data_IF_642579575958
#
_entry.id   IF_642579575958
#
_cell.length_a   1.000
_cell.length_b   1.000
_cell.length_c   1.000
_cell.angle_alpha   90.00
_cell.angle_beta   90.00
_cell.angle_gamma   90.00
#
_symmetry.space_group_name_H-M   'P 1'
#
loop_
_entity.id
_entity.type
_entity.pdbx_description
1 polymer ?
#
# COMPACT_ATOMS: atom_id res chain seq x y z
N UNK A 1 19.74 19.04 -2.76
CA UNK A 1 18.78 18.31 -2.16
C UNK A 1 18.43 16.69 -2.74
N UNK A 2 18.48 15.84 -2.47
CA UNK A 2 18.12 14.72 -3.02
C UNK A 2 16.92 14.37 -3.24
N UNK A 3 16.22 13.85 -4.34
CA UNK A 3 15.11 13.32 -4.23
C UNK A 3 14.70 12.36 -3.83
N UNK A 4 14.13 12.28 -2.44
CA UNK A 4 13.41 11.08 -1.92
C UNK A 4 12.11 10.56 -2.15
N UNK A 5 12.59 9.27 -2.77
CA UNK A 5 11.37 8.77 -3.80
C UNK A 5 9.62 8.18 -2.57
N UNK A 6 8.54 8.10 -3.29
CA UNK A 6 7.39 7.75 -1.98
C UNK A 6 7.38 6.32 -1.70
N UNK A 7 7.96 5.39 -3.07
CA UNK A 7 8.17 4.13 -2.25
C UNK A 7 9.75 4.03 -2.62
N UNK A 8 10.71 2.86 -2.04
CA UNK A 8 11.54 3.16 -2.52
C UNK A 8 12.21 2.15 -3.70
N UNK A 9 13.28 2.39 -4.72
CA UNK A 9 12.89 1.35 -5.97
C UNK A 9 11.73 1.63 -7.07
N UNK A 10 11.00 2.40 -6.85
CA UNK A 10 9.62 2.47 -7.81
C UNK A 10 9.46 3.82 -8.28
N UNK A 11 9.04 3.48 -8.97
CA UNK A 11 8.32 4.68 -10.47
C UNK A 11 7.09 5.07 -9.71
N UNK A 12 6.32 4.78 -8.60
CA UNK A 12 5.20 5.02 -8.01
C UNK A 12 4.93 6.37 -7.39
N UNK A 13 4.22 7.21 -7.66
CA UNK A 13 4.08 8.32 -7.17
C UNK A 13 3.24 7.82 -5.87
N UNK A 14 2.58 8.78 -5.11
CA UNK A 14 1.63 9.26 -4.23
C UNK A 14 0.21 8.63 -4.32
N UNK A 15 -0.27 9.57 -5.25
CA UNK A 15 -1.64 9.86 -6.10
C UNK A 15 -1.61 8.31 -6.77
N UNK A 16 -0.73 7.43 -7.46
CA UNK A 16 -0.80 6.27 -8.31
C UNK A 16 -1.39 5.56 -6.95
N UNK A 17 -0.28 5.11 -5.84
CA UNK A 17 -1.00 4.26 -4.84
C UNK A 17 -2.16 4.59 -4.11
N UNK A 18 -2.41 5.83 -3.95
CA UNK A 18 -3.78 5.88 -3.45
C UNK A 18 -4.62 5.77 -4.11
N UNK A 19 -4.58 6.26 -6.01
CA UNK A 19 -5.34 5.57 -6.42
C UNK A 19 -6.01 4.11 -6.85
N UNK A 20 -4.82 3.35 -6.35
CA UNK A 20 -4.69 1.81 -6.47
C UNK A 20 -5.49 1.25 -5.47
N UNK A 21 -5.25 1.81 -4.22
CA UNK A 21 -5.67 1.69 -2.79
C UNK A 21 -7.64 1.76 -3.07
N UNK A 22 -7.94 3.20 -3.29
CA UNK A 22 -9.01 3.08 -3.68
C UNK A 22 -9.98 2.07 -4.34
N UNK A 23 -9.65 1.85 -5.85
CA UNK A 23 -9.91 1.06 -6.56
C UNK A 23 -10.05 -0.49 -5.82
N UNK A 24 -9.19 -1.16 -4.80
CA UNK A 24 -8.88 -2.43 -4.46
C UNK A 24 -9.56 -2.34 -3.53
N UNK A 25 -9.47 -1.00 -2.36
CA UNK A 25 -10.58 -1.75 -1.09
C UNK A 25 -11.85 -1.24 -1.17
N UNK A 26 -12.01 0.32 -1.58
CA UNK A 26 -13.12 0.85 -1.35
C UNK A 26 -13.52 0.68 -2.56
N UNK A 27 -13.37 0.26 -4.10
CA UNK A 27 -14.63 -0.07 -4.99
C UNK A 27 -14.39 -1.68 -5.06
N UNK A 28 -13.60 -1.94 -4.62
CA UNK A 28 -13.75 -3.91 -4.18
C UNK A 28 -13.21 -4.09 -5.51
N UNK A 29 -12.11 -3.80 -6.73
CA UNK A 29 -12.13 -4.24 -7.63
C UNK A 29 -10.83 -4.97 -7.53
N UNK A 30 -10.66 -6.41 -8.07
CA UNK A 30 -9.54 -7.47 -8.70
C UNK A 30 -8.61 -6.74 -9.00
N UNK A 31 -7.34 -7.02 -8.54
CA UNK A 31 -6.02 -6.64 -9.25
C UNK A 31 -5.88 -6.92 -10.74
N UNK A 32 -6.34 -8.35 -11.17
CA UNK A 32 -6.29 -8.64 -12.72
C UNK A 32 -7.37 -8.12 -13.31
N UNK A 33 -8.36 -7.53 -13.02
CA UNK A 33 -9.23 -6.18 -13.46
C UNK A 33 -8.77 -5.04 -13.88
N UNK A 34 -8.35 -4.46 -12.65
CA UNK A 34 -7.12 -3.49 -13.02
C UNK A 34 -6.04 -3.31 -13.67
N UNK A 35 -5.58 -4.64 -13.51
CA UNK A 35 -3.79 -4.59 -15.03
C UNK A 35 -4.99 -4.33 -15.88
N UNK A 36 -5.82 -5.36 -16.83
CA UNK A 36 -6.54 -4.90 -17.61
C UNK A 36 -6.67 -4.11 -18.14
N UNK A 37 -7.43 -3.56 -17.70
CA UNK A 37 -8.01 -1.85 -17.60
C UNK A 37 -6.81 -0.88 -17.60
N UNK A 38 -5.41 -0.74 -16.77
CA UNK A 38 -4.60 -0.02 -17.03
C UNK A 38 -4.42 -0.43 -18.88
N UNK A 39 -3.82 -1.42 -18.66
CA UNK A 39 -3.56 -2.18 -20.21
C UNK A 39 -4.35 -1.50 -21.14
N UNK A 40 -5.72 -1.53 -21.52
CA UNK A 40 -6.54 -1.00 -22.39
C UNK A 40 -6.79 0.55 -22.32
N UNK A 41 -6.97 1.08 -21.50
CA UNK A 41 -7.10 2.49 -21.32
C UNK A 41 -5.69 3.49 -22.01
N UNK A 42 -4.54 2.63 -20.49
CA UNK A 42 -3.23 3.37 -20.35
C UNK A 42 -2.05 3.27 -21.94
N UNK A 43 -2.04 2.11 -22.11
CA UNK A 43 -1.36 1.16 -23.15
C UNK A 43 -0.16 0.76 -21.86
N UNK A 44 -0.26 0.79 -20.75
CA UNK A 44 0.73 0.13 -19.78
C UNK A 44 0.76 -0.91 -19.18
N UNK A 45 1.69 -1.65 -19.19
CA UNK A 45 2.00 -3.03 -19.16
C UNK A 45 2.22 -2.84 -17.38
N UNK A 46 0.94 -2.71 -16.30
CA UNK A 46 1.61 -2.99 -14.92
C UNK A 46 0.82 -4.04 -14.69
N UNK A 47 1.78 -4.78 -14.35
CA UNK A 47 1.80 -6.23 -13.75
C UNK A 47 0.80 -5.93 -12.34
N UNK A 48 -0.52 -7.17 -11.81
CA UNK A 48 -1.40 -7.68 -10.88
C UNK A 48 0.44 -7.46 -9.78
N UNK A 49 1.24 -7.71 -9.53
CA UNK A 49 2.37 -8.31 -8.91
C UNK A 49 2.76 -6.86 -8.40
N UNK A 50 3.26 -6.00 -9.20
CA UNK A 50 3.66 -5.15 -8.98
C UNK A 50 2.92 -4.14 -8.45
N UNK A 51 1.49 -4.35 -8.61
CA UNK A 51 0.61 -3.31 -7.91
C UNK A 51 0.11 -3.76 -6.64
N UNK A 52 0.23 -5.24 -6.69
CA UNK A 52 0.49 -5.93 -4.81
C UNK A 52 1.45 -5.71 -4.27
N UNK A 53 3.05 -5.46 -4.65
CA UNK A 53 4.43 -4.85 -3.92
C UNK A 53 3.92 -3.53 -3.29
N UNK A 54 3.49 -2.47 -4.86
CA UNK A 54 3.26 -1.06 -3.84
C UNK A 54 2.30 -1.09 -3.01
N UNK A 55 1.63 -1.81 -2.65
CA UNK A 55 0.10 -1.57 -1.98
C UNK A 55 1.08 -2.14 -0.66
N UNK A 56 1.51 -3.25 -0.55
CA UNK A 56 2.14 -3.72 0.53
C UNK A 56 2.87 -3.24 0.95
N UNK A 57 4.08 -2.27 0.68
CA UNK A 57 5.17 -1.07 0.69
C UNK A 57 4.64 -0.41 1.62
N UNK A 58 3.50 0.37 0.96
CA UNK A 58 2.71 1.29 1.46
C UNK A 58 2.31 1.34 2.63
N UNK A 59 1.45 0.05 2.73
CA UNK A 59 0.79 -0.42 4.18
C UNK A 59 2.05 -0.08 5.19
N UNK A 60 3.35 -0.54 4.87
CA UNK A 60 4.37 -0.98 6.22
C UNK A 60 5.22 0.42 6.15
N UNK A 61 4.92 1.31 5.16
CA UNK A 61 6.17 2.24 5.53
C UNK A 61 5.16 3.31 6.14
N UNK A 62 3.49 3.33 5.55
CA UNK A 62 2.45 4.39 6.61
C UNK A 62 1.56 4.09 6.76
N UNK A 63 1.21 2.80 6.71
CA UNK A 63 -0.23 2.77 7.31
C UNK A 63 0.44 2.20 9.12
N UNK A 64 0.78 1.05 8.62
CA UNK A 64 1.76 0.71 9.56
C UNK A 64 2.47 1.32 10.91
N UNK A 65 3.04 2.34 10.36
CA UNK A 65 3.41 3.60 10.98
C UNK A 65 2.71 4.31 11.96
N UNK A 66 1.53 4.67 11.32
CA UNK A 66 0.36 5.57 11.95
C UNK A 66 -0.32 4.48 12.73
N UNK A 67 -0.51 3.80 12.85
CA UNK A 67 -1.22 2.95 13.67
C UNK A 67 -0.36 2.59 14.63
N UNK A 68 0.81 2.39 14.73
CA UNK A 68 1.91 2.25 15.70
C UNK A 68 1.34 3.62 16.65
N UNK A 69 1.79 4.40 16.20
CA UNK A 69 1.84 5.90 16.75
C UNK A 69 0.68 6.42 17.34
N UNK A 70 -0.58 5.84 16.37
CA UNK A 70 -1.67 5.98 17.37
C UNK A 70 -1.72 5.16 18.89
N UNK A 71 -1.35 3.57 18.72
CA UNK A 71 -1.65 2.53 19.81
C UNK A 71 -0.60 3.20 20.77
N UNK A 72 0.69 3.72 20.62
CA UNK A 72 1.50 4.09 21.70
C UNK A 72 1.01 5.85 22.09
N UNK A 73 0.40 6.76 21.48
CA UNK A 73 -0.53 7.51 21.88
C UNK A 73 -1.54 7.61 22.70
N UNK A 74 -2.11 6.43 22.54
CA UNK A 74 -3.55 6.40 23.80
C UNK A 74 -3.41 5.57 24.80
N UNK A 75 -2.03 4.84 25.06
CA UNK A 75 -1.70 4.28 26.23
C UNK A 75 -2.00 2.65 25.85
N UNK A 76 -2.50 2.93 24.90
CA UNK A 76 -2.65 0.94 24.91
C UNK A 76 -0.91 0.06 25.19
N UNK A 77 -1.04 -1.00 25.66
CA UNK A 77 -0.05 -1.87 25.82
C UNK A 77 0.95 -2.84 24.48
N UNK A 78 2.13 -2.71 24.56
CA UNK A 78 2.83 -3.09 23.57
C UNK A 78 2.57 -4.34 22.75
N UNK A 79 1.48 -5.02 23.46
CA UNK A 79 1.30 -6.92 23.31
C UNK A 79 0.31 -6.58 22.07
N UNK A 80 -0.61 -5.27 22.22
CA UNK A 80 -1.75 -4.97 21.06
C UNK A 80 -0.78 -5.43 19.57
N UNK A 81 0.59 -4.63 19.49
CA UNK A 81 1.26 -4.81 18.16
C UNK A 81 1.87 -6.30 18.04
N UNK A 82 2.38 -6.88 19.05
CA UNK A 82 2.73 -7.98 18.74
C UNK A 82 1.69 -8.91 18.49
N UNK A 83 0.08 -8.89 18.65
CA UNK A 83 -0.87 -9.57 18.23
C UNK A 83 -1.29 -9.82 16.64
N UNK A 84 -1.02 -7.84 15.99
CA UNK A 84 -0.94 -7.47 15.00
C UNK A 84 -0.45 -8.26 14.12
N UNK A 85 0.51 -8.16 14.29
CA UNK A 85 1.81 -9.06 13.62
C UNK A 85 2.52 -10.35 13.24
N UNK A 86 1.10 -10.93 14.38
CA UNK A 86 1.78 -12.82 14.99
C UNK A 86 0.41 -12.95 14.03
N UNK A 87 -1.09 -12.28 13.64
CA UNK A 87 -1.57 -13.05 12.38
C UNK A 87 -1.53 -12.55 11.18
N UNK A 88 -0.54 -12.04 10.59
CA UNK A 88 -0.40 -11.56 9.53
C UNK A 88 1.23 -12.73 8.65
N UNK A 89 1.15 -14.08 9.21
CA UNK A 89 2.38 -14.99 8.80
C UNK A 89 1.50 -15.98 8.48
#
# INVERSE_FOLDING_TARGET
MGYEPFLPKSSASAETVAWLLDQKYNLGLPLYRLEQNVQQQMGLNLSRQTMSNWILKAAELYVESMIISFIFSSGFPPVVLTMLKAGTR
#
